data_IF_330123656453
#
_entry.id   IF_330123656453
#
_cell.length_a   1.000
_cell.length_b   1.000
_cell.length_c   1.000
_cell.angle_alpha   90.00
_cell.angle_beta   90.00
_cell.angle_gamma   90.00
#
_symmetry.space_group_name_H-M   'P 1'
#
loop_
_entity.id
_entity.type
_entity.pdbx_description
1 polymer ?
#
# COMPACT_ATOMS: atom_id res chain seq x y z
N UNK A 1 -19.16 -22.92 -21.91
CA UNK A 1 -20.19 -21.95 -20.79
C UNK A 1 -19.28 -20.64 -20.75
N UNK A 2 -18.54 -19.41 -20.99
CA UNK A 2 -17.94 -18.95 -20.93
C UNK A 2 -18.95 -17.68 -21.33
N UNK A 3 -19.56 -18.26 -22.55
CA UNK A 3 -20.24 -16.79 -22.92
C UNK A 3 -21.61 -16.77 -23.21
N UNK A 4 -22.25 -17.59 -21.73
CA UNK A 4 -23.46 -16.98 -21.26
C UNK A 4 -23.22 -15.93 -20.21
N UNK A 5 -22.20 -15.75 -19.32
CA UNK A 5 -21.83 -15.35 -17.94
C UNK A 5 -21.86 -13.64 -19.32
N UNK A 6 -20.95 -13.67 -19.91
CA UNK A 6 -20.65 -12.58 -20.35
C UNK A 6 -22.00 -11.88 -20.93
N UNK A 7 -22.83 -12.66 -21.59
CA UNK A 7 -23.93 -12.30 -22.25
C UNK A 7 -25.16 -11.51 -21.31
N UNK A 8 -25.08 -12.57 -19.92
CA UNK A 8 -26.22 -12.08 -18.80
C UNK A 8 -25.60 -10.92 -18.41
N UNK A 9 -24.44 -10.42 -18.19
CA UNK A 9 -23.61 -9.33 -17.96
C UNK A 9 -24.51 -8.12 -18.44
N UNK A 10 -23.62 -8.67 -20.27
CA UNK A 10 -24.02 -7.63 -21.24
C UNK A 10 -25.79 -6.97 -21.38
N UNK A 11 -26.86 -7.75 -21.05
CA UNK A 11 -27.82 -7.93 -20.92
C UNK A 11 -28.45 -6.85 -19.85
N UNK A 12 -27.86 -6.95 -18.79
CA UNK A 12 -27.71 -5.99 -17.50
C UNK A 12 -27.26 -4.71 -17.97
N UNK A 13 -26.13 -4.89 -18.81
CA UNK A 13 -25.45 -3.23 -18.88
C UNK A 13 -25.75 -2.60 -20.23
N UNK A 14 -26.59 -3.33 -20.96
CA UNK A 14 -26.99 -2.57 -22.55
C UNK A 14 -27.89 -1.83 -22.29
N UNK A 15 -29.04 -1.60 -21.13
CA UNK A 15 -30.10 -1.05 -21.02
C UNK A 15 -29.27 1.12 -20.74
N UNK A 16 -29.22 1.46 -21.90
CA UNK A 16 -28.89 2.69 -21.25
C UNK A 16 -29.69 3.52 -20.64
N UNK A 17 -30.60 3.53 -20.18
CA UNK A 17 -31.68 3.85 -19.28
C UNK A 17 -30.96 3.36 -17.90
N UNK A 18 -30.78 2.40 -17.50
CA UNK A 18 -29.99 1.94 -16.54
C UNK A 18 -28.81 2.42 -15.95
N UNK A 19 -28.13 2.29 -16.57
CA UNK A 19 -26.48 3.02 -16.95
C UNK A 19 -26.80 4.75 -16.25
N UNK A 20 -27.51 5.33 -16.71
CA UNK A 20 -27.46 6.99 -16.58
C UNK A 20 -27.93 6.71 -15.68
N UNK A 21 -29.21 6.02 -15.10
CA UNK A 21 -30.03 5.61 -13.70
C UNK A 21 -28.97 5.69 -12.22
N UNK A 22 -28.44 4.70 -12.53
CA UNK A 22 -27.41 3.95 -11.86
C UNK A 22 -26.55 4.89 -10.96
N UNK A 23 -25.79 5.78 -12.09
CA UNK A 23 -24.89 6.68 -12.04
C UNK A 23 -24.85 7.73 -10.87
N UNK A 24 -26.34 8.06 -10.92
CA UNK A 24 -26.74 9.23 -10.22
C UNK A 24 -27.26 8.37 -8.62
N UNK A 25 -27.90 7.47 -8.73
CA UNK A 25 -28.21 6.56 -7.66
C UNK A 25 -27.12 5.94 -6.84
N UNK A 26 -26.14 6.61 -5.78
CA UNK A 26 -25.26 6.10 -4.96
C UNK A 26 -25.86 4.71 -4.16
N UNK A 27 -26.68 4.08 -4.06
CA UNK A 27 -27.37 3.41 -2.89
C UNK A 27 -27.09 2.03 -4.15
N UNK A 28 -27.86 2.39 -5.22
CA UNK A 28 -28.25 1.24 -6.33
C UNK A 28 -26.67 1.15 -6.81
N UNK A 29 -25.42 2.18 -7.17
CA UNK A 29 -24.38 1.60 -7.38
C UNK A 29 -23.68 0.57 -6.49
N UNK A 30 -23.65 1.14 -5.32
CA UNK A 30 -23.25 0.23 -4.43
C UNK A 30 -23.56 -1.23 -4.66
N UNK A 31 -25.27 -1.17 -4.21
CA UNK A 31 -25.64 -2.59 -3.90
C UNK A 31 -25.11 -3.35 -5.11
N UNK A 32 -25.64 -2.80 -6.27
CA UNK A 32 -24.60 -3.25 -7.44
C UNK A 32 -24.01 -4.13 -7.64
N UNK A 33 -22.36 -3.26 -7.38
CA UNK A 33 -21.25 -3.45 -7.13
C UNK A 33 -20.49 -4.67 -5.88
N UNK A 34 -21.91 -4.75 -5.03
CA UNK A 34 -21.73 -5.60 -3.74
C UNK A 34 -22.40 -7.04 -4.74
N UNK A 35 -23.32 -7.35 -5.31
CA UNK A 35 -23.44 -8.33 -5.97
C UNK A 35 -23.21 -8.38 -7.37
N UNK A 36 -22.29 -7.72 -8.11
CA UNK A 36 -21.35 -8.02 -9.03
C UNK A 36 -20.12 -8.84 -8.37
N UNK A 37 -19.38 -8.26 -7.30
CA UNK A 37 -18.31 -8.89 -6.72
C UNK A 37 -18.80 -10.06 -5.96
N UNK A 38 -20.12 -10.23 -5.37
CA UNK A 38 -20.47 -11.28 -5.23
C UNK A 38 -20.80 -12.47 -5.88
N UNK A 39 -21.11 -12.35 -7.27
CA UNK A 39 -20.92 -13.39 -7.91
C UNK A 39 -19.74 -13.67 -9.03
N UNK A 40 -18.86 -12.73 -9.12
CA UNK A 40 -17.52 -12.79 -8.98
C UNK A 40 -16.58 -13.95 -8.25
N UNK A 41 -16.78 -13.77 -7.22
CA UNK A 41 -16.46 -14.59 -6.25
C UNK A 41 -17.21 -16.05 -6.27
N UNK A 42 -17.99 -16.45 -6.14
CA UNK A 42 -18.66 -17.39 -6.53
C UNK A 42 -18.48 -18.48 -7.96
N UNK A 43 -18.11 -17.64 -8.92
CA UNK A 43 -17.29 -17.88 -10.08
C UNK A 43 -15.99 -17.95 -10.47
N UNK A 44 -15.01 -18.11 -9.12
CA UNK A 44 -13.91 -17.66 -9.60
C UNK A 44 -13.12 -17.04 -10.25
N UNK A 45 -13.81 -15.74 -11.01
CA UNK A 45 -13.68 -14.70 -11.67
C UNK A 45 -13.01 -13.00 -10.89
N UNK A 46 -13.31 -13.03 -9.85
CA UNK A 46 -12.68 -11.88 -8.65
C UNK A 46 -11.39 -11.37 -9.37
N UNK A 47 -11.65 -10.00 -9.09
CA UNK A 47 -10.12 -9.26 -9.64
C UNK A 47 -9.76 -9.69 -11.17
N UNK A 48 -10.21 -10.08 -12.01
CA UNK A 48 -9.82 -10.50 -13.30
C UNK A 48 -10.66 -9.32 -14.08
N UNK A 49 -11.51 -8.60 -13.43
CA UNK A 49 -12.25 -7.37 -14.86
C UNK A 49 -12.36 -6.36 -13.66
N UNK A 50 -12.39 -5.25 -14.43
CA UNK A 50 -12.57 -4.01 -13.53
C UNK A 50 -13.82 -3.85 -13.46
N UNK A 51 -14.37 -3.68 -12.26
CA UNK A 51 -16.01 -3.40 -11.86
C UNK A 51 -16.04 -2.43 -12.79
N UNK A 52 -17.71 -2.74 -13.24
CA UNK A 52 -18.54 -1.60 -13.82
C UNK A 52 -18.67 -0.50 -12.92
N UNK A 53 -18.61 0.79 -13.68
CA UNK A 53 -18.28 1.85 -13.15
C UNK A 53 -17.57 2.31 -11.88
N UNK A 54 -16.42 1.99 -11.93
CA UNK A 54 -15.46 1.74 -11.33
C UNK A 54 -15.13 3.38 -10.55
N UNK A 55 -15.10 4.29 -11.61
CA UNK A 55 -15.37 6.09 -11.04
C UNK A 55 -16.22 6.17 -10.30
N UNK A 56 -17.10 5.94 -10.63
CA UNK A 56 -18.06 6.15 -9.67
C UNK A 56 -18.40 5.51 -8.63
N UNK A 57 -17.88 4.60 -8.31
CA UNK A 57 -18.36 3.61 -7.31
C UNK A 57 -16.49 4.64 -6.12
N UNK A 58 -15.42 4.42 -7.28
CA UNK A 58 -14.51 5.36 -6.36
C UNK A 58 -15.15 6.76 -5.91
N UNK A 59 -15.95 7.01 -6.34
CA UNK A 59 -16.82 8.51 -6.03
C UNK A 59 -17.42 8.73 -5.09
N UNK A 60 -18.01 7.22 -4.68
CA UNK A 60 -19.08 7.02 -3.59
C UNK A 60 -18.29 6.81 -2.26
N UNK A 61 -17.17 6.10 -2.54
CA UNK A 61 -16.46 5.44 -1.40
C UNK A 61 -15.45 6.55 -0.79
N UNK A 62 -15.05 7.76 -1.82
CA UNK A 62 -14.73 8.86 -1.03
C UNK A 62 -15.83 9.59 0.06
N UNK A 63 -17.28 9.02 -0.42
CA UNK A 63 -18.53 10.18 0.68
C UNK A 63 -18.25 9.70 1.95
N UNK A 64 -18.84 10.55 2.94
CA UNK A 64 -19.86 9.76 4.62
C UNK A 64 -20.45 9.21 3.89
N UNK A 65 -21.06 8.34 2.80
CA UNK A 65 -21.90 7.29 2.52
C UNK A 65 -23.99 7.05 3.70
N UNK A 66 -23.92 8.32 3.61
CA UNK A 66 -24.60 8.31 4.99
C UNK A 66 -26.35 8.05 4.54
N UNK A 67 -26.10 7.44 3.49
CA UNK A 67 -27.82 7.17 3.01
C UNK A 67 -27.55 5.39 3.07
N UNK A 68 -26.61 4.59 3.15
CA UNK A 68 -25.89 3.18 2.78
C UNK A 68 -26.02 2.74 3.75
N UNK A 69 -26.82 0.99 4.16
CA UNK A 69 -27.11 0.49 5.00
C UNK A 69 -25.29 0.19 5.56
N UNK A 70 -25.02 0.11 7.12
CA UNK A 70 -23.57 0.19 7.65
C UNK A 70 -22.85 -1.54 6.90
N UNK A 71 -24.28 -2.86 6.56
CA UNK A 71 -23.54 -3.83 5.74
C UNK A 71 -23.19 -3.49 4.44
N UNK A 72 -24.04 -3.20 3.73
CA UNK A 72 -23.43 -2.63 2.67
C UNK A 72 -22.26 -1.87 2.30
N UNK A 73 -21.96 -0.95 3.61
CA UNK A 73 -20.87 -0.42 3.54
C UNK A 73 -19.78 -1.24 4.06
N UNK A 74 -19.41 -2.27 4.94
CA UNK A 74 -18.53 -3.43 5.31
C UNK A 74 -18.41 -3.97 3.82
N UNK A 75 -19.30 -4.42 3.09
CA UNK A 75 -19.45 -5.24 1.98
C UNK A 75 -18.60 -4.51 0.87
N UNK A 76 -18.87 -3.36 0.38
CA UNK A 76 -18.59 -2.56 -0.31
C UNK A 76 -16.48 -2.72 -0.18
N UNK A 77 -16.58 -2.23 1.46
CA UNK A 77 -14.82 -2.17 1.91
C UNK A 77 -13.86 -3.63 1.39
N UNK A 78 -14.99 -4.93 2.05
CA UNK A 78 -14.64 -6.05 1.82
C UNK A 78 -14.12 -6.12 0.04
N UNK A 79 -15.18 -5.89 -0.31
CA UNK A 79 -14.95 -6.51 -1.97
C UNK A 79 -13.85 -5.81 -2.95
N UNK A 80 -13.90 -4.36 -2.16
CA UNK A 80 -12.47 -3.53 -2.55
C UNK A 80 -11.31 -3.94 -2.48
N UNK A 81 -11.21 -4.42 -0.53
CA UNK A 81 -9.93 -5.00 -0.60
C UNK A 81 -9.14 -6.36 -1.04
N UNK A 82 -10.52 -6.69 -1.86
CA UNK A 82 -10.64 -8.43 -2.85
C UNK A 82 -9.89 -8.01 -3.83
N UNK A 83 -10.25 -6.49 -4.03
CA UNK A 83 -8.99 -5.75 -5.95
C UNK A 83 -7.90 -5.36 -5.40
N UNK A 84 -7.67 -5.32 -3.74
CA UNK A 84 -6.05 -4.63 -4.01
C UNK A 84 -6.19 -3.55 -3.77
N UNK A 85 -7.48 -3.09 -3.33
CA UNK A 85 -7.40 -1.53 -3.41
C UNK A 85 -8.04 -1.09 -2.10
N UNK A 86 -7.43 0.25 -1.15
CA UNK A 86 -6.67 0.31 0.21
C UNK A 86 -7.94 1.54 0.04
N UNK A 87 -8.99 1.57 0.52
CA UNK A 87 -9.85 2.99 0.16
C UNK A 87 -9.14 4.28 1.59
N UNK A 88 -9.74 5.29 1.48
CA UNK A 88 -9.63 6.07 2.34
C UNK A 88 -11.32 6.47 3.29
N UNK A 89 -11.20 5.88 4.28
CA UNK A 89 -12.95 5.51 4.91
C UNK A 89 -13.14 7.26 5.19
N UNK A 90 -14.39 7.65 5.51
CA UNK A 90 -14.14 8.85 6.29
C UNK A 90 -14.69 8.32 7.94
N UNK A 91 -14.10 8.94 8.91
CA UNK A 91 -14.02 8.57 10.31
C UNK A 91 -14.91 8.14 10.71
N UNK A 92 -16.42 8.18 10.57
CA UNK A 92 -17.64 7.59 11.43
C UNK A 92 -17.58 6.11 10.42
N UNK A 93 -17.01 5.64 9.42
CA UNK A 93 -17.18 4.15 9.34
C UNK A 93 -15.72 3.56 9.07
N UNK A 94 -14.53 4.29 9.48
CA UNK A 94 -13.28 3.80 9.69
C UNK A 94 -13.52 2.03 10.34
N UNK A 95 -14.36 2.18 11.51
CA UNK A 95 -14.42 0.81 12.55
C UNK A 95 -15.05 -0.49 11.22
N UNK A 96 -16.28 -0.15 10.20
CA UNK A 96 -16.28 -0.73 9.59
C UNK A 96 -15.24 -1.48 8.64
N UNK A 97 -14.37 -0.47 8.51
CA UNK A 97 -13.25 -0.73 6.95
C UNK A 97 -12.38 -1.52 8.04
N UNK A 98 -12.06 -1.24 9.46
CA UNK A 98 -11.39 -2.30 9.95
C UNK A 98 -11.91 -3.77 9.88
N UNK A 99 -12.98 -3.98 10.70
CA UNK A 99 -13.81 -5.50 10.09
C UNK A 99 -13.56 -5.95 8.65
N UNK A 100 -13.64 -4.95 7.70
CA UNK A 100 -13.96 -5.60 6.23
C UNK A 100 -12.49 -6.23 6.14
N UNK A 101 -11.07 -5.35 6.63
CA UNK A 101 -9.75 -5.86 6.88
C UNK A 101 -9.16 -6.68 7.38
N UNK A 102 -9.80 -7.26 8.90
CA UNK A 102 -10.14 -8.12 9.50
C UNK A 102 -10.33 -9.20 8.91
N UNK A 103 -11.99 -9.30 8.09
CA UNK A 103 -12.25 -10.16 7.44
C UNK A 103 -11.76 -10.47 5.99
N UNK A 104 -11.74 -10.06 5.44
CA UNK A 104 -10.53 -10.49 4.54
C UNK A 104 -8.81 -11.01 4.89
N UNK A 105 -8.24 -11.03 5.66
CA UNK A 105 -7.36 -11.42 6.06
C UNK A 105 -7.85 -13.22 6.15
N UNK A 106 -9.21 -13.35 7.45
CA UNK A 106 -9.59 -14.31 7.54
C UNK A 106 -10.03 -15.26 6.44
N UNK A 107 -10.32 -14.73 5.50
CA UNK A 107 -11.41 -15.37 4.02
C UNK A 107 -9.76 -15.62 3.14
N UNK A 108 -8.52 -15.65 3.06
CA UNK A 108 -7.40 -15.75 1.88
C UNK A 108 -6.96 -16.08 2.88
N UNK A 109 -6.16 -16.22 3.93
CA UNK A 109 -5.01 -15.46 5.06
C UNK A 109 -3.78 -14.59 3.78
N UNK A 110 -2.95 -14.38 4.55
CA UNK A 110 -2.54 -13.33 4.64
C UNK A 110 -1.69 -12.94 3.27
N UNK A 111 -1.20 -14.10 3.06
CA UNK A 111 -0.23 -14.41 1.63
C UNK A 111 -1.12 -14.66 0.49
N UNK A 112 -2.62 -14.73 0.75
CA UNK A 112 -3.22 -14.85 -0.48
C UNK A 112 -4.03 -13.16 -0.94
N UNK A 113 -3.96 -12.39 0.54
CA UNK A 113 -4.88 -11.42 0.60
C UNK A 113 -4.20 -10.15 -0.98
N UNK A 114 -5.31 -9.95 -1.80
CA UNK A 114 -4.68 -8.45 -2.69
C UNK A 114 -3.89 -7.65 -2.52
N UNK A 115 -3.50 -7.73 -1.26
CA UNK A 115 -2.51 -6.37 -0.52
C UNK A 115 -1.78 -6.99 -0.09
N UNK A 116 -0.49 -6.08 -0.40
CA UNK A 116 1.06 -6.67 -0.65
C UNK A 116 1.27 -6.73 1.02
N UNK A 117 2.55 -7.22 1.20
CA UNK A 117 2.52 -7.36 2.94
C UNK A 117 3.32 -6.43 3.32
N UNK A 118 3.91 -5.13 2.79
CA UNK A 118 4.57 -4.04 3.05
C UNK A 118 3.51 -2.83 3.37
N UNK A 119 2.23 -2.97 2.45
CA UNK A 119 0.95 -2.00 2.89
C UNK A 119 0.49 -2.28 4.45
N UNK A 120 0.04 -4.42 4.31
CA UNK A 120 -0.51 -4.44 5.53
C UNK A 120 0.29 -3.89 6.81
N UNK A 121 1.46 -4.37 6.72
CA UNK A 121 2.79 -3.79 7.83
C UNK A 121 2.47 -2.46 8.13
N UNK A 122 2.74 -1.91 7.09
CA UNK A 122 2.73 0.17 7.24
C UNK A 122 1.37 0.44 7.51
N UNK A 123 0.54 0.23 7.63
CA UNK A 123 -1.19 0.75 7.76
C UNK A 123 -1.87 -0.14 9.20
N UNK A 124 -1.04 -1.45 9.16
CA UNK A 124 -1.93 -2.08 10.49
C UNK A 124 -1.08 -2.72 11.23
N UNK A 125 0.03 -2.60 11.26
CA UNK A 125 1.24 -3.06 11.50
C UNK A 125 1.24 -4.83 11.61
N UNK A 126 0.57 -5.83 10.82
CA UNK A 126 0.28 -7.04 10.53
C UNK A 126 1.58 -7.71 9.63
N UNK A 127 2.01 -8.28 10.21
CA UNK A 127 3.52 -9.27 9.61
C UNK A 127 3.06 -10.22 9.02
N UNK A 128 1.94 -10.93 9.83
CA UNK A 128 1.53 -12.06 9.41
C UNK A 128 0.36 -13.01 9.88
N UNK A 129 -0.35 -13.94 9.44
CA UNK A 129 -1.37 -14.36 10.71
C UNK A 129 -1.18 -14.32 12.08
N UNK A 130 -0.49 -14.40 12.85
CA UNK A 130 -0.46 -14.82 14.09
C UNK A 130 -0.54 -13.28 14.73
N UNK A 131 -0.60 -11.60 14.31
CA UNK A 131 -0.51 -10.82 14.85
C UNK A 131 -1.98 -9.74 13.61
N UNK A 132 -2.45 -10.55 13.20
CA UNK A 132 -3.83 -9.81 12.73
C UNK A 132 -5.00 -9.70 13.17
N UNK A 133 -4.90 -9.69 14.23
CA UNK A 133 -5.60 -9.11 15.78
C UNK A 133 -5.14 -7.33 15.55
N UNK A 134 -4.33 -7.18 15.36
CA UNK A 134 -3.79 -5.63 15.45
C UNK A 134 -3.97 -4.57 14.23
N UNK A 135 -4.71 -5.36 13.55
CA UNK A 135 -5.81 -4.19 13.05
C UNK A 135 -6.36 -3.68 13.70
N UNK A 136 -7.29 -3.97 14.57
CA UNK A 136 -8.12 -3.11 15.62
C UNK A 136 -7.81 -2.41 16.59
N UNK A 137 -6.10 -2.38 16.30
CA UNK A 137 -5.47 -1.39 17.56
C UNK A 137 -4.60 0.04 16.65
N UNK A 138 -5.34 -0.08 15.13
CA UNK A 138 -5.16 1.05 14.48
C UNK A 138 -6.31 2.40 14.90
N UNK A 139 -5.82 3.55 15.05
CA UNK A 139 -6.46 5.00 15.17
C UNK A 139 -6.64 5.66 13.80
N UNK A 140 -7.84 6.59 13.47
CA UNK A 140 -7.84 7.02 11.78
C UNK A 140 -7.13 7.49 11.46
N UNK A 141 -6.65 8.20 12.90
CA UNK A 141 -5.47 9.98 12.39
C UNK A 141 -4.32 8.94 11.92
N UNK A 142 -3.60 8.20 12.28
CA UNK A 142 -2.64 7.71 12.17
C UNK A 142 -2.78 6.30 10.69
N UNK A 143 -3.80 5.92 10.51
CA UNK A 143 -4.14 5.52 9.21
C UNK A 143 -4.04 6.36 8.18
N UNK A 144 -4.42 7.89 8.30
CA UNK A 144 -4.77 8.33 7.27
C UNK A 144 -3.17 9.41 7.36
N UNK A 145 -2.75 9.25 8.30
CA UNK A 145 -1.29 9.90 7.55
C UNK A 145 -0.63 8.73 7.25
N UNK A 146 -0.21 8.03 7.59
CA UNK A 146 0.12 6.32 6.64
C UNK A 146 -0.10 6.40 5.26
N UNK A 147 -1.77 6.34 5.19
CA UNK A 147 -2.07 6.81 3.35
C UNK A 147 -1.36 7.69 2.76
N UNK A 148 -1.53 8.71 3.62
CA UNK A 148 -0.88 9.69 2.63
C UNK A 148 0.76 9.54 1.97
N UNK A 149 1.53 8.78 3.07
CA UNK A 149 2.82 8.40 2.92
C UNK A 149 2.76 7.58 1.44
N UNK A 150 2.00 6.82 1.97
CA UNK A 150 2.26 5.32 0.80
C UNK A 150 1.98 6.43 -0.59
N UNK A 151 0.78 7.05 -0.57
CA UNK A 151 -0.04 8.05 -1.87
C UNK A 151 1.63 8.38 -2.30
N UNK A 152 2.06 9.40 -1.38
CA UNK A 152 3.19 9.86 -2.07
C UNK A 152 4.12 9.33 -2.70
N UNK A 153 4.48 8.06 -1.70
CA UNK A 153 5.86 7.08 -2.60
C UNK A 153 4.92 6.67 -4.20
N UNK A 154 3.63 6.41 -4.02
CA UNK A 154 3.03 5.89 -5.33
C UNK A 154 3.33 7.21 -6.37
N UNK A 155 3.67 8.64 -6.06
CA UNK A 155 3.68 9.63 -7.68
C UNK A 155 5.09 9.66 -8.09
N UNK A 156 5.75 9.03 -7.38
CA UNK A 156 7.20 8.23 -8.14
C UNK A 156 7.42 7.70 -8.97
N UNK A 157 7.93 7.90 -10.11
CA UNK A 157 8.33 6.67 -11.28
C UNK A 157 9.85 6.33 -11.63
N UNK A 158 10.73 7.59 -10.57
CA UNK A 158 11.92 7.39 -10.40
C UNK A 158 12.85 7.79 -9.16
N UNK A 159 13.77 7.00 -9.05
CA UNK A 159 14.35 7.43 -7.72
C UNK A 159 15.28 8.57 -7.36
N UNK A 160 15.57 8.48 -8.53
CA UNK A 160 16.96 9.88 -8.24
C UNK A 160 15.34 11.31 -8.44
N UNK A 161 14.31 11.31 -9.06
CA UNK A 161 13.05 12.45 -8.71
C UNK A 161 12.75 12.26 -7.35
N UNK A 162 12.76 10.91 -7.08
CA UNK A 162 12.46 10.69 -5.17
C UNK A 162 13.53 11.37 -4.22
N UNK A 163 14.63 11.24 -4.55
CA UNK A 163 15.55 11.48 -3.99
C UNK A 163 15.87 13.21 -3.70
N UNK A 164 15.79 13.47 -5.28
CA UNK A 164 15.47 15.18 -5.25
C UNK A 164 14.23 16.09 -4.97
N UNK A 165 13.56 15.58 -4.42
CA UNK A 165 12.29 15.83 -3.95
C UNK A 165 12.09 15.37 -2.10
N UNK A 166 12.90 14.61 -1.38
CA UNK A 166 13.29 14.67 -0.10
C UNK A 166 12.34 15.53 0.78
N UNK A 167 12.53 16.83 0.91
CA UNK A 167 11.95 17.43 1.40
C UNK A 167 10.43 17.75 1.69
N UNK A 168 9.86 16.80 0.48
CA UNK A 168 7.83 16.63 0.40
C UNK A 168 7.88 15.07 1.49
N UNK A 169 9.35 14.76 1.85
CA UNK A 169 8.58 13.59 2.83
C UNK A 169 8.59 14.28 4.68
N UNK A 170 9.44 15.31 4.98
CA UNK A 170 9.89 16.28 6.23
C UNK A 170 8.58 15.55 7.16
N UNK A 171 7.70 16.40 6.27
CA UNK A 171 6.20 15.98 7.65
C UNK A 171 5.85 15.34 7.49
N UNK A 172 6.22 13.83 7.18
CA UNK A 172 5.87 12.29 7.91
C UNK A 172 7.04 11.61 8.94
N UNK A 173 7.94 12.59 8.55
CA UNK A 173 8.86 12.31 10.61
C UNK A 173 8.13 12.95 11.95
N UNK A 174 7.07 13.51 11.74
CA UNK A 174 6.45 13.64 12.89
C UNK A 174 5.13 12.71 13.26
N UNK A 175 5.15 12.08 12.26
CA UNK A 175 4.40 10.53 12.66
C UNK A 175 5.31 9.49 12.90
N UNK A 176 5.23 9.28 14.84
CA UNK A 176 5.89 8.73 15.27
C UNK A 176 5.68 6.84 15.13
N UNK A 177 4.19 6.45 15.04
CA UNK A 177 3.89 5.24 14.35
C UNK A 177 4.36 4.96 12.87
N UNK A 178 4.46 5.96 11.86
CA UNK A 178 5.12 5.34 11.02
C UNK A 178 6.64 5.34 11.01
N UNK A 179 7.33 6.17 11.97
CA UNK A 179 8.41 6.21 11.48
C UNK A 179 9.17 4.98 12.59
N UNK A 180 8.03 4.49 13.69
CA UNK A 180 8.10 2.90 14.37
C UNK A 180 8.07 2.05 13.56
N UNK A 181 7.29 1.89 12.38
CA UNK A 181 6.77 0.65 11.80
C UNK A 181 7.82 0.94 10.91
N UNK A 182 8.65 1.90 10.10
CA UNK A 182 9.36 1.52 9.67
C UNK A 182 10.54 1.30 9.93
N UNK A 183 10.88 1.79 11.38
CA UNK A 183 12.50 1.62 11.85
C UNK A 183 12.42 -0.15 12.00
N UNK A 184 11.38 -0.39 12.38
CA UNK A 184 10.80 -1.95 13.06
C UNK A 184 10.61 -3.21 12.19
N UNK A 185 10.54 -2.85 10.68
CA UNK A 185 9.59 -3.85 9.78
C UNK A 185 10.34 -3.33 8.39
N UNK A 186 11.59 -2.15 7.97
CA UNK A 186 12.29 -2.29 7.10
C UNK A 186 12.80 -2.89 6.51
N UNK A 187 13.23 -3.89 7.01
CA UNK A 187 14.39 -5.16 6.43
C UNK A 187 13.42 -6.45 6.54
N UNK A 188 11.65 -6.26 6.67
CA UNK A 188 11.07 -7.65 6.80
C UNK A 188 10.49 -7.03 5.33
N UNK A 189 10.51 -5.48 4.89
CA UNK A 189 9.94 -5.36 3.20
C UNK A 189 10.83 -4.70 2.42
N UNK A 190 12.17 -5.03 2.57
CA UNK A 190 13.01 -4.32 1.75
C UNK A 190 13.06 -4.74 0.27
N UNK A 191 12.45 -4.18 -0.75
CA UNK A 191 12.68 -4.39 -1.95
C UNK A 191 12.60 -3.18 -2.41
N UNK A 192 13.51 -3.42 -4.04
CA UNK A 192 13.35 -1.93 -4.77
C UNK A 192 12.37 -1.04 -5.26
N UNK A 193 11.19 -0.67 -4.36
CA UNK A 193 9.82 -0.11 -5.18
C UNK A 193 10.18 1.07 -4.19
N UNK A 194 8.64 2.17 -4.29
CA UNK A 194 9.20 3.12 -4.28
C UNK A 194 8.56 3.42 -2.39
N UNK A 195 8.06 2.51 -2.19
CA UNK A 195 7.95 2.49 -0.30
C UNK A 195 9.07 2.68 0.21
N UNK A 196 9.90 1.46 -0.23
CA UNK A 196 11.07 1.30 0.15
C UNK A 196 12.11 2.15 0.62
N UNK A 197 11.92 3.15 -0.73
CA UNK A 197 12.76 4.17 -1.17
C UNK A 197 11.94 5.92 -0.31
N UNK A 198 10.72 5.82 -0.12
CA UNK A 198 10.28 6.77 1.02
C UNK A 198 10.71 6.09 2.20
N UNK A 199 10.70 5.08 2.56
CA UNK A 199 11.23 4.55 3.98
C UNK A 199 12.38 5.00 3.93
N UNK A 200 13.63 4.86 3.28
CA UNK A 200 14.98 5.29 3.42
C UNK A 200 14.90 7.14 3.50
N UNK A 201 13.99 7.55 2.71
CA UNK A 201 14.26 9.35 2.63
C UNK A 201 13.76 9.67 4.30
N UNK A 202 13.13 8.71 5.06
CA UNK A 202 12.91 9.38 6.05
C UNK A 202 13.62 9.01 7.29
N UNK A 203 14.07 7.62 7.81
CA UNK A 203 15.55 7.10 7.95
C UNK A 203 16.49 8.20 8.16
N UNK A 204 16.80 8.43 6.78
CA UNK A 204 18.23 9.52 5.98
C UNK A 204 17.92 10.84 6.18
N UNK A 205 16.98 11.66 6.88
CA UNK A 205 16.71 12.86 7.29
C UNK A 205 16.78 12.69 8.29
N UNK A 206 15.85 11.76 9.24
CA UNK A 206 16.04 11.76 10.72
C UNK A 206 17.24 11.62 11.50
N UNK A 207 16.98 12.90 12.64
CA UNK A 207 18.25 13.00 13.18
C UNK A 207 18.53 12.06 14.25
N UNK A 208 17.69 11.18 14.82
CA UNK A 208 17.96 10.27 15.93
C UNK A 208 18.68 9.22 15.76
N UNK A 209 19.71 8.46 16.47
CA UNK A 209 20.67 7.38 16.34
C UNK A 209 19.73 6.47 15.89
N UNK A 210 18.97 5.97 16.24
CA UNK A 210 18.02 4.71 16.01
C UNK A 210 17.52 4.75 14.99
N UNK A 211 16.98 5.75 13.95
CA UNK A 211 17.19 5.16 12.50
C UNK A 211 18.37 5.33 11.93
N UNK A 212 19.58 5.79 12.08
CA UNK A 212 20.93 5.45 11.57
C UNK A 212 21.24 3.74 12.07
N UNK A 213 20.96 3.53 13.46
CA UNK A 213 21.64 2.19 13.52
C UNK A 213 20.47 0.95 12.89
N UNK A 214 18.98 1.28 12.30
CA UNK A 214 18.27 0.48 11.67
C UNK A 214 19.12 0.32 10.49
N UNK A 215 19.54 1.44 9.82
CA UNK A 215 20.15 1.89 8.28
C UNK A 215 21.04 1.04 8.13
N UNK A 216 22.31 1.15 9.58
CA UNK A 216 23.30 0.29 9.51
C UNK A 216 23.37 -1.50 9.73
N UNK A 217 22.11 -1.83 10.39
CA UNK A 217 22.18 -3.45 10.41
C UNK A 217 21.24 -3.94 9.23
N UNK A 218 20.76 -2.92 8.26
CA UNK A 218 20.51 -3.21 6.73
C UNK A 218 21.65 -3.83 5.73
N UNK A 219 22.94 -2.82 6.10
CA UNK A 219 23.94 -3.00 5.47
C UNK A 219 24.49 -4.76 5.98
N UNK A 220 24.02 -4.94 7.47
CA UNK A 220 24.80 -6.45 7.74
C UNK A 220 24.38 -7.65 7.05
N UNK A 221 22.98 -7.76 7.01
CA UNK A 221 22.37 -8.52 5.98
C UNK A 221 23.13 -9.11 4.68
N UNK A 222 22.18 -9.83 4.05
CA UNK A 222 22.61 -10.82 2.97
C UNK A 222 21.98 -10.01 1.67
N UNK A 223 22.23 -8.85 1.15
CA UNK A 223 22.29 -7.66 0.29
C UNK A 223 21.78 -8.54 -1.13
N UNK A 224 21.51 -8.22 -1.94
CA UNK A 224 21.59 -8.48 -3.25
C UNK A 224 22.63 -6.86 -3.87
N UNK A 225 22.74 -7.43 -5.15
CA UNK A 225 23.40 -6.45 -5.29
C UNK A 225 22.56 -5.05 -5.88
N UNK A 226 21.20 -5.29 -6.67
CA UNK A 226 20.57 -4.23 -6.71
C UNK A 226 20.05 -3.47 -5.58
N UNK A 227 19.91 -4.51 -4.12
CA UNK A 227 19.28 -3.82 -3.29
C UNK A 227 20.90 -2.55 -2.63
N UNK A 228 22.10 -3.07 -3.13
CA UNK A 228 23.41 -2.53 -2.37
C UNK A 228 23.26 -1.40 -3.11
N UNK A 229 23.07 -1.49 -4.50
CA UNK A 229 23.27 -0.16 -5.43
C UNK A 229 21.87 1.23 -4.89
N UNK A 230 20.92 0.21 -4.61
CA UNK A 230 19.78 1.69 -4.13
C UNK A 230 20.30 1.47 -3.19
N UNK A 231 20.73 0.97 -1.64
CA UNK A 231 21.00 1.59 -0.71
C UNK A 231 22.56 2.82 -0.85
N UNK A 232 23.02 2.33 -1.55
CA UNK A 232 24.46 3.47 -2.02
C UNK A 232 24.26 4.75 -2.79
N UNK A 233 22.95 4.30 -3.59
CA UNK A 233 22.69 5.38 -4.08
C UNK A 233 22.02 6.50 -3.41
N UNK A 234 21.13 6.29 -2.28
CA UNK A 234 20.57 7.44 -1.26
C UNK A 234 21.21 7.37 -0.15
N UNK A 235 22.51 6.78 -0.07
CA UNK A 235 23.42 7.12 1.19
C UNK A 235 24.52 8.16 0.49
N UNK A 236 25.01 8.33 -0.83
CA UNK A 236 25.78 9.14 -1.62
C UNK A 236 24.85 11.17 -1.54
N UNK A 237 23.47 10.84 -1.64
CA UNK A 237 22.96 11.91 -2.02
C UNK A 237 22.61 12.40 -0.34
N UNK A 238 22.64 11.52 0.45
CA UNK A 238 22.25 12.36 1.84
C UNK A 238 23.48 12.62 3.20
N UNK A 239 24.88 12.81 2.66
CA UNK A 239 25.93 12.91 3.25
C UNK A 239 25.94 14.24 4.03
N UNK A 240 24.93 15.26 4.10
CA UNK A 240 25.30 16.45 5.03
C UNK A 240 25.20 16.24 6.37
N UNK A 241 25.40 14.62 7.07
CA UNK A 241 25.97 15.03 8.72
C UNK A 241 26.82 13.33 8.77
N UNK A 242 27.96 13.47 9.32
CA UNK A 242 29.22 12.79 10.07
C UNK A 242 28.03 11.31 9.69
N UNK A 243 27.21 11.31 10.43
CA UNK A 243 26.51 9.88 11.19
C UNK A 243 25.73 9.01 9.63
N UNK A 244 25.24 10.10 8.56
CA UNK A 244 25.35 9.38 7.27
C UNK A 244 26.32 9.22 6.05
N UNK A 245 27.27 10.06 6.55
CA UNK A 245 29.05 9.46 5.63
C UNK A 245 29.18 8.15 6.12
N UNK A 246 29.42 8.17 7.54
CA UNK A 246 29.13 6.69 8.70
C UNK A 246 28.14 5.67 7.36
N UNK A 247 27.59 6.14 7.17
CA UNK A 247 26.59 4.67 6.64
C UNK A 247 27.19 4.03 5.09
N UNK A 248 27.63 5.10 4.67
CA UNK A 248 28.21 5.10 2.89
C UNK A 248 29.68 4.75 3.49
N UNK A 249 30.62 4.95 4.04
CA UNK A 249 31.90 4.55 4.53
C UNK A 249 31.33 2.58 5.01
N UNK A 250 30.73 2.24 5.81
CA UNK A 250 30.15 0.97 6.45
C UNK A 250 29.69 0.44 4.95
N UNK A 251 29.49 0.64 3.75
CA UNK A 251 28.56 -0.03 2.91
C UNK A 251 29.91 -0.55 1.87
N UNK A 252 30.75 0.71 1.60
CA UNK A 252 31.96 0.44 1.25
C UNK A 252 32.90 -0.82 1.68
N UNK A 253 32.95 -0.90 2.56
CA UNK A 253 33.71 -1.55 3.79
C UNK A 253 32.82 -3.05 3.67
N UNK A 254 32.06 -3.53 3.10
CA UNK A 254 31.42 -4.60 2.91
C UNK A 254 30.88 -5.03 1.90
N UNK A 255 31.09 -4.18 0.76
CA UNK A 255 30.42 -4.45 -0.36
C UNK A 255 31.20 -4.23 -1.83
N UNK A 256 31.70 -4.50 -2.79
CA UNK A 256 32.43 -3.81 -3.63
C UNK A 256 31.86 -2.93 -4.27
N UNK A 257 32.94 -1.57 -4.98
CA UNK A 257 32.66 -0.68 -5.44
C UNK A 257 31.82 -0.64 -6.50
N UNK A 258 31.96 -1.81 -7.45
CA UNK A 258 30.72 -1.36 -8.34
C UNK A 258 29.56 -1.75 -8.03
N UNK A 259 29.45 -3.09 -7.13
CA UNK A 259 27.76 -2.85 -6.37
C UNK A 259 27.35 -2.00 -5.85
N UNK A 260 28.17 -0.57 -5.41
CA UNK A 260 27.28 0.21 -4.95
C UNK A 260 27.29 1.86 -6.16
N UNK A 261 27.97 1.62 -6.86
CA UNK A 261 28.19 2.95 -7.81
C UNK A 261 28.05 2.58 -9.45
N UNK A 262 28.00 1.13 -9.44
CA UNK A 262 27.19 0.96 -10.94
C UNK A 262 26.16 0.64 -10.52
N UNK A 263 25.05 0.43 -11.64
CA UNK A 263 23.60 0.13 -11.72
C UNK A 263 23.75 -1.24 -12.30
N UNK A 264 23.23 -1.97 -11.59
CA UNK A 264 23.16 -3.31 -12.30
C UNK A 264 22.07 -3.64 -12.82
N UNK A 265 21.94 -3.78 -13.99
CA UNK A 265 20.62 -4.20 -14.46
C UNK A 265 20.12 -5.74 -13.67
N UNK A 266 19.02 -5.48 -13.70
CA UNK A 266 18.08 -7.19 -13.16
C UNK A 266 17.76 -8.11 -14.70
N UNK A 267 18.77 -8.85 -14.80
CA UNK A 267 17.99 -10.06 -15.66
C UNK A 267 17.06 -10.60 -15.22
N UNK A 268 16.33 -10.36 -15.76
CA UNK A 268 14.77 -11.14 -15.93
C UNK A 268 14.88 -12.37 -16.49
N UNK A 269 15.48 -13.24 -15.32
CA UNK A 269 15.00 -15.10 -16.03
C UNK A 269 13.84 -15.53 -15.52
#
# INVERSE_FOLDING_TARGET
MENNLLQKQEALYRNLNFAVAIKKDKVGLITHFIASEKEARENDFQGQFYPSYHYEIDKVMNTKMLKILDEDIFSAFYYRLKLGIIDKPSEKHFSLFLKAVAHNIADNDLENTFLSGTKMYLLFGIKNNENSDAVYDVIYEDYIAILKFLNLCSTYTAYPNLRKKKDRFLPFLDNAILITRIKEGISFYFESNFVTAGSLVLLLLATDKTSKDKLRNLNDSALKNDDVWLLGSFYKDFQQTEANKELLNNLYSKFSKEWIDEYQKRNWD
#
